data_IF_740412718352
#
_entry.id   IF_740412718352
#
_cell.length_a   1.000
_cell.length_b   1.000
_cell.length_c   1.000
_cell.angle_alpha   90.00
_cell.angle_beta   90.00
_cell.angle_gamma   90.00
#
_symmetry.space_group_name_H-M   'P 1'
#
loop_
_entity.id
_entity.type
_entity.pdbx_description
1 polymer ?
#
# COMPACT_ATOMS: atom_id res chain seq x y z
N UNK A 1 -14.24 29.41 -17.46
CA UNK A 1 -13.91 28.39 -17.16
C UNK A 1 -14.18 27.86 -18.35
N UNK A 2 -13.53 26.62 -18.52
CA UNK A 2 -13.39 25.90 -20.35
C UNK A 2 -14.09 24.84 -20.39
N UNK A 3 -14.56 24.02 -21.13
CA UNK A 3 -15.06 22.60 -21.26
C UNK A 3 -13.82 21.75 -21.08
N UNK A 4 -14.34 20.72 -20.42
CA UNK A 4 -13.61 19.75 -19.62
C UNK A 4 -14.57 18.64 -18.92
N UNK A 5 -13.86 17.11 -18.35
CA UNK A 5 -14.36 16.08 -17.97
C UNK A 5 -13.95 15.92 -16.74
N UNK A 6 -15.22 15.69 -15.52
CA UNK A 6 -14.27 15.38 -13.90
C UNK A 6 -14.89 13.83 -13.79
N UNK A 7 -14.45 13.26 -12.95
CA UNK A 7 -15.04 11.95 -12.33
C UNK A 7 -15.17 12.37 -11.02
N UNK A 8 -16.77 12.50 -10.53
CA UNK A 8 -17.89 13.17 -9.86
C UNK A 8 -17.39 12.70 -8.18
N UNK A 9 -17.15 12.97 -7.14
CA UNK A 9 -16.82 12.37 -6.15
C UNK A 9 -15.48 12.12 -5.86
N UNK A 10 -14.53 12.11 -6.91
CA UNK A 10 -13.71 11.80 -6.71
C UNK A 10 -12.42 12.86 -6.69
N UNK A 11 -12.20 13.64 -6.23
CA UNK A 11 -10.99 14.72 -5.27
C UNK A 11 -10.61 15.72 -6.85
N UNK A 12 -9.83 16.05 -7.22
CA UNK A 12 -8.99 16.56 -8.34
C UNK A 12 -8.72 16.05 -9.55
N UNK A 13 -9.82 14.74 -9.78
CA UNK A 13 -9.95 13.79 -11.08
C UNK A 13 -10.74 14.87 -12.10
N UNK A 14 -9.86 15.96 -12.31
CA UNK A 14 -10.55 16.77 -13.61
C UNK A 14 -9.48 16.53 -15.20
N UNK A 15 -10.03 17.09 -15.77
CA UNK A 15 -9.11 16.49 -17.29
C UNK A 15 -8.93 18.73 -17.08
N UNK A 16 -7.82 18.83 -18.10
CA UNK A 16 -6.82 20.47 -18.28
C UNK A 16 -8.61 21.10 -19.29
N UNK A 17 -9.03 22.25 -18.69
CA UNK A 17 -9.82 22.66 -19.52
C UNK A 17 -9.83 23.32 -20.37
N UNK A 18 -10.22 22.87 -21.46
CA UNK A 18 -10.33 23.78 -23.25
C UNK A 18 -10.85 24.57 -23.56
N UNK A 19 -10.15 25.79 -23.81
CA UNK A 19 -11.09 27.39 -23.82
C UNK A 19 -10.52 27.63 -25.60
N UNK A 20 -11.64 28.65 -26.15
CA UNK A 20 -11.95 28.79 -27.55
C UNK A 20 -12.43 28.01 -28.36
N UNK A 21 -12.28 28.67 -29.66
CA UNK A 21 -12.32 27.58 -30.58
C UNK A 21 -11.46 26.94 -31.60
N UNK A 22 -11.49 25.67 -30.51
CA UNK A 22 -9.85 24.69 -31.06
C UNK A 22 -11.00 23.09 -31.91
N UNK A 23 -10.41 22.63 -33.04
CA UNK A 23 -10.91 21.60 -33.47
C UNK A 23 -10.89 20.69 -32.43
N UNK A 24 -11.54 19.35 -32.79
CA UNK A 24 -11.73 18.20 -31.63
C UNK A 24 -10.14 18.40 -30.88
N UNK A 25 -10.31 18.22 -29.83
CA UNK A 25 -8.81 17.74 -28.91
C UNK A 25 -9.38 16.89 -28.03
N UNK A 26 -8.40 15.92 -27.68
CA UNK A 26 -8.38 14.96 -27.11
C UNK A 26 -8.04 15.40 -25.51
N UNK A 27 -8.89 14.89 -24.51
CA UNK A 27 -8.69 14.75 -23.11
C UNK A 27 -8.36 13.74 -21.91
N UNK A 28 -7.59 13.60 -21.62
CA UNK A 28 -7.36 12.39 -20.26
C UNK A 28 -6.98 13.10 -18.97
N UNK A 29 -7.38 11.59 -18.00
CA UNK A 29 -7.20 11.40 -16.22
C UNK A 29 -7.09 10.32 -16.12
N UNK A 30 -6.17 9.98 -15.85
CA UNK A 30 -5.80 8.52 -14.39
C UNK A 30 -6.99 8.80 -13.33
N UNK A 31 -6.88 8.00 -13.28
CA UNK A 31 -7.90 7.79 -11.59
C UNK A 31 -7.89 6.62 -10.92
N UNK A 32 -7.99 5.91 -9.83
CA UNK A 32 -8.30 4.73 -9.29
C UNK A 32 -9.63 4.96 -8.62
N UNK A 33 -10.38 3.48 -8.81
CA UNK A 33 -12.08 3.36 -8.10
C UNK A 33 -11.85 3.59 -6.86
N UNK A 34 -11.03 3.01 -6.30
CA UNK A 34 -10.95 2.57 -5.18
C UNK A 34 -12.09 1.14 -5.15
N UNK A 35 -12.62 1.24 -4.25
CA UNK A 35 -13.88 -0.04 -3.90
C UNK A 35 -14.92 0.07 -4.51
N UNK A 36 -15.16 1.03 -5.92
CA UNK A 36 -16.30 2.31 -5.94
C UNK A 36 -16.55 0.74 -7.39
N UNK A 37 -17.63 0.08 -6.80
CA UNK A 37 -18.35 -0.38 -8.03
C UNK A 37 -19.02 0.18 -9.42
N UNK A 38 -19.12 1.59 -9.19
CA UNK A 38 -19.68 2.67 -10.23
C UNK A 38 -19.22 3.95 -10.16
N UNK A 39 -19.21 4.12 -10.81
CA UNK A 39 -18.24 6.16 -11.44
C UNK A 39 -19.04 6.94 -12.22
N UNK A 40 -19.22 7.95 -11.69
CA UNK A 40 -19.94 8.97 -12.62
C UNK A 40 -18.72 10.00 -13.42
N UNK A 41 -18.77 9.78 -15.09
CA UNK A 41 -18.15 10.97 -15.26
C UNK A 41 -19.16 12.08 -16.24
N UNK A 42 -18.76 13.70 -15.66
CA UNK A 42 -19.20 14.43 -16.10
C UNK A 42 -18.56 15.36 -16.93
N UNK A 43 -19.38 15.64 -18.22
CA UNK A 43 -18.58 16.93 -19.34
C UNK A 43 -19.26 18.16 -19.32
N UNK A 44 -18.34 18.60 -18.17
CA UNK A 44 -18.85 20.34 -17.94
C UNK A 44 -18.27 21.38 -19.06
N UNK A 45 -19.12 22.11 -19.27
CA UNK A 45 -18.81 23.53 -20.11
C UNK A 45 -18.86 24.45 -19.04
N UNK A 46 -17.61 25.05 -18.11
CA UNK A 46 -17.70 25.57 -17.49
C UNK A 46 -18.43 25.76 -16.31
N UNK A 47 -17.97 25.82 -14.67
CA UNK A 47 -18.02 25.67 -13.49
C UNK A 47 -19.19 27.39 -13.56
N UNK A 48 -20.02 26.93 -12.24
CA UNK A 48 -20.75 27.84 -11.47
C UNK A 48 -20.90 29.42 -12.58
N UNK A 49 -21.20 29.31 -13.61
CA UNK A 49 -22.00 30.24 -15.13
C UNK A 49 -20.75 31.31 -15.21
N UNK A 50 -19.49 30.82 -15.31
CA UNK A 50 -18.78 31.69 -16.30
C UNK A 50 -18.63 31.94 -17.57
N UNK A 51 -19.07 30.64 -18.25
CA UNK A 51 -18.33 30.50 -19.45
C UNK A 51 -19.50 30.64 -20.49
N UNK A 52 -19.51 31.41 -21.77
CA UNK A 52 -20.38 31.27 -22.74
C UNK A 52 -19.90 30.67 -23.93
N UNK A 53 -20.78 30.45 -24.44
CA UNK A 53 -20.45 29.33 -26.15
C UNK A 53 -21.03 27.75 -26.03
N UNK A 54 -21.12 26.89 -26.75
CA UNK A 54 -20.98 25.78 -26.92
C UNK A 54 -19.55 25.39 -26.76
N UNK A 55 -19.98 23.52 -26.17
CA UNK A 55 -18.87 22.57 -26.24
C UNK A 55 -19.57 21.27 -26.66
N UNK A 56 -18.73 20.58 -27.75
CA UNK A 56 -19.34 19.48 -28.11
C UNK A 56 -18.50 18.44 -27.72
N UNK A 57 -19.04 17.29 -26.58
CA UNK A 57 -18.36 16.02 -26.38
C UNK A 57 -18.30 14.50 -27.40
N UNK A 58 -17.65 14.40 -27.70
CA UNK A 58 -18.13 13.09 -28.49
C UNK A 58 -16.58 11.92 -28.19
N UNK A 59 -16.90 10.85 -28.56
CA UNK A 59 -15.34 9.83 -28.03
C UNK A 59 -15.27 9.54 -26.70
N UNK A 60 -16.49 9.41 -25.69
CA UNK A 60 -16.12 8.76 -24.36
C UNK A 60 -15.85 7.87 -24.30
N UNK A 61 -14.23 7.14 -23.71
CA UNK A 61 -14.06 5.77 -23.44
C UNK A 61 -13.68 5.73 -22.19
N UNK A 62 -13.63 4.67 -21.43
CA UNK A 62 -12.71 4.02 -20.41
C UNK A 62 -12.34 3.16 -20.55
N UNK A 63 -10.84 3.45 -20.43
CA UNK A 63 -9.19 2.43 -20.84
C UNK A 63 -9.31 1.84 -18.95
N UNK A 64 -9.10 0.73 -19.43
CA UNK A 64 -8.71 0.22 -17.84
C UNK A 64 -7.00 -0.35 -17.86
N UNK A 65 -6.52 1.04 -17.32
CA UNK A 65 -5.04 1.51 -17.20
C UNK A 65 -4.59 0.16 -16.61
N UNK A 66 -3.91 -1.23 -17.23
CA UNK A 66 -2.98 -2.40 -16.76
C UNK A 66 -2.13 -1.49 -16.54
N UNK A 67 -1.63 -1.03 -15.71
CA UNK A 67 -0.30 -0.68 -15.64
C UNK A 67 0.78 -2.49 -15.75
N UNK A 68 1.09 -2.12 -16.77
CA UNK A 68 2.86 -3.23 -17.02
C UNK A 68 3.22 -3.12 -15.92
N UNK A 69 3.59 -3.69 -14.92
CA UNK A 69 4.65 -3.19 -14.00
C UNK A 69 5.21 -4.39 -15.09
N UNK A 70 6.49 -4.26 -15.09
CA UNK A 70 6.97 -5.28 -16.28
C UNK A 70 7.33 -6.59 -15.55
N UNK A 71 6.41 -7.70 -15.96
CA UNK A 71 6.29 -9.09 -15.13
C UNK A 71 7.70 -9.82 -15.91
N UNK A 72 8.50 -9.30 -16.10
CA UNK A 72 9.49 -9.72 -16.65
C UNK A 72 9.99 -10.39 -15.07
N UNK A 73 9.35 -10.69 -13.91
CA UNK A 73 9.90 -11.64 -12.93
C UNK A 73 8.26 -12.55 -12.61
N UNK A 74 7.52 -12.61 -13.43
CA UNK A 74 6.82 -13.87 -13.16
C UNK A 74 7.42 -15.45 -13.67
N UNK A 75 8.48 -15.41 -12.62
CA UNK A 75 8.94 -16.53 -11.80
C UNK A 75 8.16 -16.41 -10.91
N UNK A 76 7.98 -17.46 -10.03
CA UNK A 76 7.33 -17.81 -8.97
C UNK A 76 8.97 -16.66 -8.05
N UNK A 77 8.38 -15.51 -7.74
CA UNK A 77 9.00 -15.19 -6.30
C UNK A 77 9.36 -15.81 -5.59
N UNK A 78 10.02 -17.04 -5.16
CA UNK A 78 10.96 -17.56 -4.28
C UNK A 78 11.36 -16.60 -3.43
N UNK A 79 10.87 -16.37 -2.53
CA UNK A 79 11.99 -15.39 -1.40
C UNK A 79 13.11 -16.17 -1.45
N UNK A 80 14.04 -15.23 -1.19
CA UNK A 80 15.34 -15.67 -0.59
C UNK A 80 15.52 -15.52 1.21
N UNK A 81 15.37 -16.70 1.87
CA UNK A 81 15.78 -16.25 3.40
C UNK A 81 17.16 -15.62 3.40
N UNK A 82 18.45 -15.54 2.76
CA UNK A 82 19.47 -15.02 3.08
C UNK A 82 19.54 -13.27 3.12
N UNK A 83 18.98 -13.32 1.66
CA UNK A 83 18.40 -11.66 1.14
C UNK A 83 17.53 -11.18 2.17
N UNK A 84 16.32 -11.95 2.87
CA UNK A 84 15.76 -11.10 3.64
C UNK A 84 16.38 -10.31 4.76
N UNK A 85 17.45 -11.57 5.24
CA UNK A 85 17.77 -11.64 6.76
C UNK A 85 18.65 -10.24 6.62
N UNK A 86 19.60 -10.18 5.26
CA UNK A 86 20.39 -8.55 4.84
C UNK A 86 18.97 -7.32 4.95
N UNK A 87 17.87 -7.66 3.94
CA UNK A 87 16.95 -6.83 4.60
C UNK A 87 16.69 -6.39 5.72
N UNK A 88 15.90 -7.04 6.38
CA UNK A 88 15.76 -6.95 7.71
C UNK A 88 16.82 -5.94 8.34
N UNK A 89 18.03 -6.27 8.10
CA UNK A 89 19.43 -6.17 9.13
C UNK A 89 19.74 -4.52 8.64
N UNK A 90 20.04 -4.43 7.31
CA UNK A 90 20.65 -3.33 6.91
C UNK A 90 19.85 -2.19 5.86
N UNK A 91 18.72 -2.95 5.35
CA UNK A 91 18.29 -1.95 3.91
C UNK A 91 17.68 -0.88 4.86
N UNK A 92 18.10 0.66 4.24
CA UNK A 92 17.93 1.51 4.20
C UNK A 92 16.09 2.56 5.06
N UNK A 93 15.04 1.49 4.00
CA UNK A 93 14.25 1.30 4.16
C UNK A 93 13.25 0.89 5.12
N UNK A 94 13.32 -0.69 4.93
CA UNK A 94 12.77 -1.84 5.45
C UNK A 94 13.01 -1.87 7.01
N UNK A 95 15.11 -2.17 7.09
CA UNK A 95 16.03 -2.14 8.78
C UNK A 95 14.62 -2.46 9.80
N UNK A 96 14.39 -3.54 9.58
CA UNK A 96 13.50 -4.20 10.39
C UNK A 96 13.92 -4.53 11.94
N UNK A 97 15.14 -4.80 11.85
CA UNK A 97 15.86 -4.38 13.14
C UNK A 97 15.77 -3.35 14.10
N UNK A 98 15.39 -2.28 13.38
CA UNK A 98 15.24 -1.02 14.03
C UNK A 98 14.39 -0.65 14.73
N UNK A 99 13.36 -1.60 14.85
CA UNK A 99 12.02 -1.81 15.45
C UNK A 99 11.54 -3.04 16.41
N UNK A 100 12.11 -4.39 15.88
CA UNK A 100 11.75 -5.68 15.89
C UNK A 100 13.42 -6.37 16.61
N UNK A 101 13.19 -6.87 17.68
CA UNK A 101 14.06 -7.96 18.24
C UNK A 101 13.87 -9.56 17.75
N UNK A 102 15.46 -9.56 16.98
CA UNK A 102 15.53 -11.69 16.77
C UNK A 102 16.68 -11.81 17.66
N UNK A 103 17.38 -13.13 18.63
CA UNK A 103 17.86 -14.15 19.25
C UNK A 103 17.96 -11.95 20.78
N UNK A 104 17.57 -11.25 20.95
CA UNK A 104 18.15 -10.16 21.67
C UNK A 104 18.70 -8.85 21.20
N UNK A 105 19.18 -9.31 19.47
CA UNK A 105 19.56 -8.33 18.61
C UNK A 105 18.26 -7.68 18.00
N UNK A 106 18.35 -5.76 18.55
CA UNK A 106 17.53 -5.21 17.72
C UNK A 106 16.54 -4.05 18.51
N UNK A 107 15.66 -3.39 18.34
CA UNK A 107 14.67 -2.42 19.03
C UNK A 107 13.93 -3.19 19.44
N UNK A 108 13.31 -2.45 20.85
CA UNK A 108 12.10 -3.12 21.43
C UNK A 108 10.61 -2.65 20.71
N UNK A 109 10.40 -1.73 19.94
CA UNK A 109 9.50 -0.50 19.27
C UNK A 109 8.41 -1.76 18.87
N UNK A 110 8.50 -2.84 18.44
CA UNK A 110 7.43 -3.84 17.26
C UNK A 110 7.90 -4.82 18.15
N UNK A 111 7.02 -6.39 18.75
CA UNK A 111 7.18 -7.00 19.56
C UNK A 111 8.04 -7.98 18.76
N UNK A 112 9.05 -9.02 19.67
CA UNK A 112 10.28 -9.88 19.08
C UNK A 112 9.34 -10.95 18.28
N UNK A 113 10.30 -10.96 17.26
CA UNK A 113 9.72 -12.01 15.77
C UNK A 113 10.62 -13.44 16.04
N UNK A 114 11.07 -13.89 17.27
CA UNK A 114 12.35 -14.95 17.00
C UNK A 114 11.09 -16.14 16.96
N UNK A 115 9.76 -16.10 17.35
CA UNK A 115 8.87 -17.42 17.27
C UNK A 115 7.82 -16.65 16.15
N UNK A 116 8.17 -15.92 15.39
CA UNK A 116 6.93 -15.47 14.45
C UNK A 116 6.23 -16.53 13.45
N UNK A 117 6.97 -17.44 13.01
CA UNK A 117 6.49 -18.45 12.13
C UNK A 117 5.35 -19.39 12.97
N UNK A 118 6.14 -19.66 14.17
CA UNK A 118 4.95 -20.55 14.99
C UNK A 118 3.81 -20.06 15.05
N UNK A 119 4.00 -18.21 15.32
CA UNK A 119 2.53 -17.80 15.58
C UNK A 119 1.55 -17.55 14.41
N UNK A 120 2.08 -17.34 13.37
CA UNK A 120 1.39 -17.18 12.27
C UNK A 120 2.22 -17.68 10.78
N UNK A 121 1.25 -17.31 9.89
CA UNK A 121 1.37 -17.85 8.60
C UNK A 121 2.09 -16.63 7.56
N UNK A 122 2.90 -17.38 6.56
CA UNK A 122 3.38 -16.30 5.22
C UNK A 122 1.82 -15.27 5.27
N UNK A 123 1.05 -15.47 4.72
CA UNK A 123 -0.36 -14.55 4.75
C UNK A 123 -0.48 -13.36 5.59
N UNK A 124 -0.54 -14.10 6.93
CA UNK A 124 -0.13 -12.82 7.75
C UNK A 124 0.55 -11.87 7.89
N UNK A 125 2.02 -12.96 7.41
CA UNK A 125 3.25 -11.82 7.52
C UNK A 125 2.76 -10.58 6.34
N UNK A 126 2.97 -10.86 5.05
CA UNK A 126 2.43 -10.33 4.24
C UNK A 126 1.98 -9.28 4.69
N UNK A 127 0.40 -9.41 4.95
CA UNK A 127 -0.37 -8.31 5.37
C UNK A 127 0.07 -7.20 5.64
N UNK A 128 0.68 -8.35 7.22
CA UNK A 128 1.47 -7.06 8.29
C UNK A 128 2.38 -6.02 7.64
N UNK A 129 2.75 -6.60 6.32
CA UNK A 129 3.97 -5.79 5.81
C UNK A 129 3.38 -4.68 4.90
N UNK A 130 2.54 -5.19 3.88
CA UNK A 130 1.94 -4.67 3.03
C UNK A 130 0.95 -3.43 3.61
N UNK A 131 -0.38 -4.05 4.67
CA UNK A 131 -0.81 -3.03 5.47
C UNK A 131 -0.55 -3.35 6.81
N UNK A 132 -0.04 -2.83 7.13
CA UNK A 132 0.80 -3.10 8.71
C UNK A 132 -0.87 -2.05 10.12
N UNK A 133 -1.88 -1.70 9.10
CA UNK A 133 -2.58 -1.29 10.30
C UNK A 133 -4.25 -2.08 10.00
N UNK A 134 -4.30 -3.13 8.65
CA UNK A 134 -5.01 -4.35 8.66
C UNK A 134 -5.06 -5.28 10.24
N UNK A 135 -4.09 -5.26 10.50
CA UNK A 135 -4.29 -6.29 11.60
C UNK A 135 -3.30 -5.92 12.64
N UNK A 136 -3.18 -5.30 13.40
CA UNK A 136 -2.66 -4.82 14.57
C UNK A 136 -2.17 -6.18 15.49
N UNK A 137 -0.72 -6.37 15.90
CA UNK A 137 -0.02 -7.24 16.43
C UNK A 137 -0.92 -7.44 17.60
N UNK A 138 -1.31 -8.74 18.15
CA UNK A 138 -1.65 -8.79 19.84
C UNK A 138 -0.88 -8.23 20.66
N UNK A 139 -1.36 -7.99 21.42
CA UNK A 139 -0.95 -6.96 22.83
C UNK A 139 -0.18 -6.09 22.44
N UNK A 140 -0.07 -5.20 21.39
CA UNK A 140 0.09 -3.99 21.03
C UNK A 140 -0.11 -2.98 21.77
N UNK A 141 0.43 -1.97 22.88
CA UNK A 141 -0.10 -1.15 23.35
C UNK A 141 -0.66 0.04 22.79
N UNK A 142 -0.36 0.19 21.58
CA UNK A 142 -0.98 1.71 20.48
C UNK A 142 -1.90 1.42 19.89
N UNK A 143 -2.84 2.60 19.38
CA UNK A 143 -3.97 2.00 18.32
C UNK A 143 -3.84 2.21 17.01
N UNK A 144 -2.59 2.79 16.58
CA UNK A 144 -1.91 2.97 15.35
C UNK A 144 -0.45 2.14 15.35
N UNK A 145 -0.48 1.89 14.49
CA UNK A 145 0.69 1.22 14.00
C UNK A 145 2.45 1.82 13.69
N UNK A 146 3.17 1.95 14.12
CA UNK A 146 4.34 2.44 13.54
C UNK A 146 4.87 2.07 12.35
N UNK A 147 4.74 1.01 11.99
CA UNK A 147 5.22 0.44 10.70
C UNK A 147 4.88 1.18 9.64
N UNK A 148 5.67 1.33 9.07
CA UNK A 148 5.32 1.69 7.35
C UNK A 148 4.58 0.54 6.58
N UNK A 149 4.12 1.30 5.87
CA UNK A 149 3.19 0.29 4.75
C UNK A 149 4.41 -0.09 3.81
N UNK A 150 4.72 -1.53 3.60
CA UNK A 150 6.32 -1.89 2.75
C UNK A 150 5.54 -2.12 0.99
N UNK A 151 4.00 -2.25 1.09
CA UNK A 151 4.05 -2.44 -0.17
C UNK A 151 3.99 -1.39 -0.92
N UNK A 152 3.61 -0.14 -0.64
CA UNK A 152 4.38 0.83 -1.82
C UNK A 152 5.80 1.13 -1.44
N UNK A 153 6.63 0.75 -0.66
CA UNK A 153 7.93 1.08 -0.43
C UNK A 153 9.05 0.11 -0.42
N UNK A 154 8.91 -0.86 -0.94
CA UNK A 154 9.64 -1.89 -1.27
C UNK A 154 9.67 -2.82 -2.17
N UNK A 155 10.28 -3.13 -3.27
CA UNK A 155 9.67 -4.12 -4.70
C UNK A 155 9.44 -5.19 -3.91
N UNK A 156 8.20 -5.99 -5.23
CA UNK A 156 7.46 -7.57 -4.85
C UNK A 156 8.67 -7.98 -4.19
N UNK A 157 9.96 -8.68 -4.91
CA UNK A 157 10.83 -9.99 -4.34
C UNK A 157 11.46 -9.12 -3.14
N UNK A 158 11.49 -8.06 -2.75
CA UNK A 158 12.23 -8.05 -1.16
C UNK A 158 11.56 -8.33 0.02
N UNK A 159 9.94 -8.38 -0.44
CA UNK A 159 8.70 -8.32 0.17
C UNK A 159 8.96 -10.37 0.67
N UNK A 160 8.80 -10.84 -0.65
CA UNK A 160 9.06 -12.49 -0.14
C UNK A 160 10.53 -12.55 -0.22
N UNK A 161 11.59 -12.41 0.04
CA UNK A 161 12.36 -12.12 0.20
C UNK A 161 12.28 -12.23 2.00
N UNK A 162 11.73 -11.01 2.30
CA UNK A 162 11.82 -10.95 3.73
C UNK A 162 10.57 -11.99 4.92
N UNK A 163 9.59 -12.11 3.91
CA UNK A 163 8.51 -13.06 4.61
C UNK A 163 9.19 -14.19 4.19
N UNK A 164 10.31 -14.87 3.41
CA UNK A 164 11.44 -16.19 3.12
C UNK A 164 12.10 -16.10 4.91
N UNK A 165 12.49 -14.83 5.22
CA UNK A 165 13.42 -14.96 6.65
C UNK A 165 12.49 -15.00 7.70
N UNK A 166 11.18 -14.53 7.38
CA UNK A 166 10.20 -14.36 9.14
C UNK A 166 9.64 -15.71 9.29
N UNK A 167 9.83 -16.66 8.08
CA UNK A 167 9.35 -17.41 7.95
C UNK A 167 10.43 -19.18 8.89
N UNK A 168 11.64 -18.18 8.48
CA UNK A 168 12.72 -19.35 9.96
C UNK A 168 12.85 -18.94 10.83
N UNK A 169 11.96 -17.65 11.39
CA UNK A 169 12.19 -17.73 12.96
C UNK A 169 11.35 -18.19 13.74
N UNK A 170 11.69 -19.63 13.91
CA UNK A 170 10.68 -20.77 14.76
C UNK A 170 11.60 -20.76 16.43
N UNK A 171 12.48 -19.99 17.00
CA UNK A 171 13.10 -20.60 17.87
C UNK A 171 12.10 -19.22 19.20
N UNK A 172 12.20 -20.08 20.43
CA UNK A 172 11.75 -19.37 21.09
C UNK A 172 12.12 -18.36 21.80
N UNK A 173 11.63 -17.05 21.77
CA UNK A 173 12.60 -15.94 22.24
C UNK A 173 13.39 -15.73 23.32
N UNK A 174 14.13 -15.25 23.93
CA UNK A 174 14.84 -15.22 25.21
C UNK A 174 14.13 -15.30 26.36
N UNK A 175 14.46 -15.85 27.37
CA UNK A 175 13.68 -15.88 28.43
C UNK A 175 13.21 -14.29 29.54
N UNK A 176 12.34 -13.61 28.95
CA UNK A 176 12.03 -12.08 29.60
C UNK A 176 12.01 -11.33 28.00
N UNK A 177 11.57 -11.76 26.95
CA UNK A 177 11.46 -10.94 25.54
C UNK A 177 9.77 -11.06 25.55
N UNK A 178 9.21 -11.48 26.18
CA UNK A 178 7.40 -11.56 25.88
C UNK A 178 6.93 -10.82 26.86
N UNK A 179 6.84 -9.27 25.63
CA UNK A 179 5.34 -8.96 26.20
C UNK A 179 3.88 -9.61 26.42
N UNK A 180 3.79 -9.27 27.80
CA UNK A 180 2.83 -10.41 28.21
C UNK A 180 1.42 -10.07 27.72
N UNK A 181 0.78 -11.18 27.22
CA UNK A 181 -0.88 -10.48 26.55
C UNK A 181 -1.78 -9.45 27.55
N UNK A 182 -1.86 -8.38 27.23
CA UNK A 182 -2.83 -7.43 28.21
C UNK A 182 -3.83 -7.59 28.45
N UNK A 183 -4.44 -8.51 29.28
CA UNK A 183 -5.61 -8.67 29.62
C UNK A 183 -6.23 -7.90 29.89
N UNK A 184 -7.27 -6.96 29.02
CA UNK A 184 -8.06 -5.42 29.54
C UNK A 184 -9.38 -6.23 30.29
N UNK A 185 -8.97 -6.04 31.29
CA UNK A 185 -10.51 -6.51 32.03
C UNK A 185 -10.92 -4.85 32.01
N UNK A 186 -12.45 -5.21 32.44
CA UNK A 186 -13.52 -4.31 31.53
C UNK A 186 -13.78 -4.16 33.02
N UNK A 187 -13.97 -2.71 33.95
CA UNK A 187 -14.80 -2.93 34.93
C UNK A 187 -15.92 -1.91 34.70
#
# INVERSE_FOLDING_TARGET
>A
MGALMNVHGMGQTVTQAIKGDQDWTEVEVTFNSGNRDSIQVNCLFGGWGVSTGMAWFDDLSLQELIMEIDDQETGSLVGDATRGKRLFQEHPVASCVRCHQVQGQGGVVGPPLDDIAKRKDAAYIRESLIDPQAAMAEGYPAQVSPMPPFGVLLPPQDVEDLIAYLMTLQTDPPAGSRVAPQTIQFE
#
